data_IF_680378600547
#
_entry.id   IF_680378600547
#
_cell.length_a   1.000
_cell.length_b   1.000
_cell.length_c   1.000
_cell.angle_alpha   90.00
_cell.angle_beta   90.00
_cell.angle_gamma   90.00
#
_symmetry.space_group_name_H-M   'P 1'
#
loop_
_entity.id
_entity.type
_entity.pdbx_description
1 polymer ?
#
# COMPACT_ATOMS: atom_id res chain seq x y z
N UNK A 1 -24.81 -39.90 39.95
CA UNK A 1 -24.30 -38.77 39.92
C UNK A 1 -23.05 -38.38 39.29
N UNK A 2 -22.68 -38.26 37.74
CA UNK A 2 -21.53 -38.26 37.18
C UNK A 2 -21.37 -36.48 37.19
N UNK A 3 -20.20 -36.00 37.56
CA UNK A 3 -20.30 -34.82 37.64
C UNK A 3 -18.51 -34.37 36.13
N UNK A 4 -19.54 -34.01 35.24
CA UNK A 4 -18.71 -33.41 33.93
C UNK A 4 -18.26 -32.45 33.80
N UNK A 5 -17.14 -32.41 34.06
CA UNK A 5 -16.21 -31.38 34.12
C UNK A 5 -16.24 -30.66 32.71
N UNK A 6 -17.46 -29.56 32.53
CA UNK A 6 -16.99 -28.35 32.13
C UNK A 6 -14.88 -28.07 31.45
N UNK A 7 -15.41 -28.46 30.31
CA UNK A 7 -13.98 -27.38 29.93
C UNK A 7 -14.29 -26.65 28.91
N UNK A 8 -13.87 -25.31 29.95
CA UNK A 8 -14.17 -23.94 29.51
C UNK A 8 -13.12 -23.82 28.15
N UNK A 9 -13.28 -23.84 27.29
CA UNK A 9 -11.87 -23.30 26.06
C UNK A 9 -11.65 -22.00 26.51
N UNK A 10 -10.73 -22.04 26.58
CA UNK A 10 -10.42 -20.16 26.44
C UNK A 10 -10.43 -19.85 25.06
N UNK A 11 -11.11 -18.49 24.92
CA UNK A 11 -11.42 -17.84 23.78
C UNK A 11 -10.04 -17.64 23.08
N UNK A 12 -9.99 -18.57 22.02
CA UNK A 12 -8.84 -18.31 20.97
C UNK A 12 -8.87 -17.04 20.67
N UNK A 13 -7.36 -16.79 20.31
CA UNK A 13 -7.01 -15.45 20.12
C UNK A 13 -7.81 -14.95 18.92
N UNK A 14 -8.73 -13.98 18.83
CA UNK A 14 -9.00 -13.38 17.61
C UNK A 14 -8.81 -13.13 16.75
N UNK A 15 -8.21 -13.57 15.49
CA UNK A 15 -8.01 -13.29 14.17
C UNK A 15 -7.79 -11.77 13.91
N UNK A 16 -6.22 -11.28 14.18
CA UNK A 16 -6.06 -10.05 14.58
C UNK A 16 -5.94 -9.79 12.57
N UNK A 17 -5.99 -10.70 11.65
CA UNK A 17 -5.76 -11.04 10.44
C UNK A 17 -7.05 -10.64 9.91
N UNK A 18 -6.87 -9.45 8.93
CA UNK A 18 -8.67 -9.36 7.99
C UNK A 18 -8.15 -10.03 6.96
N UNK A 19 -9.41 -10.86 5.85
CA UNK A 19 -9.02 -10.92 5.02
C UNK A 19 -8.34 -10.15 4.09
N UNK A 20 -7.76 -10.06 3.04
CA UNK A 20 -7.53 -9.16 1.59
C UNK A 20 -9.12 -9.18 0.71
N UNK A 21 -9.37 -7.93 0.20
CA UNK A 21 -10.49 -7.84 -0.54
C UNK A 21 -10.29 -8.22 -1.77
N UNK A 22 -9.00 -8.25 -2.34
CA UNK A 22 -8.55 -8.24 -3.96
C UNK A 22 -6.96 -8.55 -4.05
N UNK A 23 -6.61 -9.09 -5.21
CA UNK A 23 -5.01 -9.02 -5.83
C UNK A 23 -5.37 -9.69 -7.20
N UNK A 24 -5.15 -8.50 -7.80
CA UNK A 24 -4.77 -7.84 -8.98
C UNK A 24 -3.81 -8.06 -9.95
N UNK A 25 -3.56 -8.21 -10.84
CA UNK A 25 -2.51 -7.96 -12.13
C UNK A 25 -2.51 -6.87 -12.82
N UNK A 26 -3.47 -6.04 -12.41
CA UNK A 26 -3.59 -5.02 -13.18
C UNK A 26 -4.34 -3.83 -11.80
N UNK A 27 -4.32 -1.94 -12.06
CA UNK A 27 -5.16 -1.45 -11.62
C UNK A 27 -6.42 -1.91 -11.27
N UNK A 28 -6.98 -2.16 -10.45
CA UNK A 28 -8.76 -2.27 -10.32
C UNK A 28 -9.47 -1.37 -10.43
N UNK A 29 -9.40 -0.01 -10.13
CA UNK A 29 -9.99 0.88 -10.30
C UNK A 29 -9.26 1.95 -10.52
N UNK A 30 -9.64 3.67 -10.77
CA UNK A 30 -8.94 4.92 -10.87
C UNK A 30 -7.93 4.66 -9.40
N UNK A 31 -6.47 4.74 -9.22
CA UNK A 31 -6.12 5.06 -8.09
C UNK A 31 -4.93 6.00 -7.93
N UNK A 32 -4.82 6.86 -6.79
CA UNK A 32 -3.87 7.70 -6.72
C UNK A 32 -2.87 7.54 -5.77
N UNK A 33 -1.54 7.69 -5.64
CA UNK A 33 -0.58 8.20 -4.91
C UNK A 33 -0.15 9.69 -5.05
N UNK A 34 0.59 9.95 -3.38
CA UNK A 34 0.54 11.19 -3.35
C UNK A 34 2.06 10.75 -2.72
N UNK A 35 3.23 11.43 -3.76
CA UNK A 35 4.47 11.30 -3.12
C UNK A 35 5.11 12.57 -2.66
N UNK A 36 6.61 12.33 -2.10
CA UNK A 36 7.26 14.00 -1.93
C UNK A 36 8.13 14.41 -2.71
N UNK A 37 8.19 13.49 -3.96
CA UNK A 37 8.74 13.60 -5.38
C UNK A 37 8.42 12.65 -6.25
N UNK A 38 9.28 12.81 -7.73
CA UNK A 38 8.44 12.05 -8.76
C UNK A 38 9.15 10.50 -8.44
N UNK A 39 9.84 10.32 -7.49
CA UNK A 39 10.33 8.91 -7.26
C UNK A 39 9.60 8.51 -6.25
N UNK A 40 9.14 7.20 -6.51
CA UNK A 40 8.76 5.95 -5.36
C UNK A 40 9.36 5.75 -4.47
N UNK A 41 9.79 6.11 -3.41
CA UNK A 41 10.46 5.69 -1.94
C UNK A 41 9.40 4.90 -0.72
N UNK A 42 9.93 3.57 -0.97
CA UNK A 42 9.25 2.49 -0.19
C UNK A 42 10.13 3.14 1.13
N UNK A 43 9.60 2.81 2.51
CA UNK A 43 10.17 2.97 3.70
C UNK A 43 10.37 2.28 4.65
N UNK A 44 11.43 1.24 4.64
CA UNK A 44 11.46 0.00 5.48
C UNK A 44 10.57 0.35 7.37
N UNK A 45 10.06 -0.17 7.85
CA UNK A 45 9.84 -0.43 9.27
C UNK A 45 10.86 -0.23 9.90
N UNK A 46 11.90 -1.44 10.07
CA UNK A 46 13.09 -1.44 11.25
C UNK A 46 13.62 -0.44 11.20
N UNK A 47 13.89 0.42 9.81
CA UNK A 47 14.88 1.57 9.54
C UNK A 47 14.63 2.63 10.25
N UNK A 48 12.58 2.93 10.42
CA UNK A 48 11.94 3.72 10.73
C UNK A 48 11.91 3.74 11.91
N UNK A 49 11.69 2.95 12.40
CA UNK A 49 10.93 2.44 14.32
C UNK A 49 13.10 3.47 14.91
N UNK A 50 14.14 3.20 13.93
CA UNK A 50 15.38 3.30 14.33
C UNK A 50 15.44 4.65 14.71
N UNK A 51 14.39 5.36 13.67
CA UNK A 51 14.60 7.07 13.35
C UNK A 51 13.71 7.69 14.43
N UNK A 52 13.26 6.96 15.41
CA UNK A 52 11.75 7.81 15.86
C UNK A 52 10.77 8.01 15.18
N UNK A 53 10.53 6.83 13.86
CA UNK A 53 9.09 7.38 12.96
C UNK A 53 8.42 6.08 12.81
N UNK A 54 7.33 6.58 13.39
CA UNK A 54 6.19 5.55 13.12
C UNK A 54 5.24 5.23 11.01
N UNK A 55 6.18 5.73 10.45
CA UNK A 55 5.69 5.97 8.65
C UNK A 55 6.91 5.17 8.29
N UNK A 56 6.32 3.82 7.84
CA UNK A 56 6.71 3.13 6.97
C UNK A 56 5.42 2.45 5.78
N UNK A 57 6.46 1.88 4.61
CA UNK A 57 5.56 1.04 3.81
C UNK A 57 5.75 -0.35 3.92
N UNK A 58 6.54 -0.78 4.37
CA UNK A 58 7.15 -2.17 4.20
C UNK A 58 8.01 -2.71 5.37
N UNK A 59 8.08 -4.60 5.28
CA UNK A 59 8.99 -4.73 6.11
C UNK A 59 10.56 -5.45 5.54
N UNK A 60 11.20 -4.93 5.29
CA UNK A 60 12.51 -5.63 4.95
C UNK A 60 13.20 -6.94 5.84
N UNK A 61 12.91 -8.03 5.01
CA UNK A 61 12.96 -9.50 6.06
C UNK A 61 14.34 -9.39 6.66
N UNK A 62 14.58 -10.71 7.11
CA UNK A 62 16.24 -10.90 7.26
C UNK A 62 17.23 -11.02 6.53
N UNK A 63 16.85 -11.87 5.57
CA UNK A 63 17.60 -11.60 4.24
C UNK A 63 18.01 -10.81 3.31
N UNK A 64 17.45 -9.63 3.80
CA UNK A 64 17.30 -8.20 3.30
C UNK A 64 16.82 -7.90 2.08
N UNK A 65 15.73 -9.11 1.66
CA UNK A 65 14.52 -8.70 0.87
C UNK A 65 13.12 -8.24 1.45
N UNK A 66 12.64 -7.85 0.44
CA UNK A 66 11.44 -7.38 0.61
C UNK A 66 10.42 -8.96 -0.34
N UNK A 67 9.43 -9.23 0.58
CA UNK A 67 8.95 -10.49 0.13
C UNK A 67 7.38 -10.58 -0.56
N UNK A 68 7.38 -11.02 -1.20
CA UNK A 68 5.42 -10.89 -2.08
C UNK A 68 4.92 -11.86 -0.62
N UNK A 69 3.60 -11.12 -0.42
CA UNK A 69 2.75 -11.48 0.35
C UNK A 69 1.29 -12.48 -0.72
N UNK A 70 1.79 -13.70 -0.27
CA UNK A 70 0.86 -14.81 -0.78
C UNK A 70 -0.38 -15.62 -0.38
N UNK A 71 -0.28 -15.05 1.16
CA UNK A 71 -1.49 -15.53 1.68
C UNK A 71 -2.95 -14.77 0.97
N UNK A 72 -4.25 -15.39 1.64
CA UNK A 72 -5.19 -14.53 1.52
C UNK A 72 -5.27 -13.51 2.74
N UNK A 73 -4.60 -13.21 3.48
CA UNK A 73 -4.78 -12.55 4.51
C UNK A 73 -4.10 -11.36 5.01
N UNK A 74 -4.54 -9.87 4.86
CA UNK A 74 -4.10 -9.24 5.02
C UNK A 74 -2.68 -9.11 6.08
N UNK A 75 -1.61 -8.59 5.82
CA UNK A 75 -0.28 -8.83 6.75
C UNK A 75 0.54 -7.81 6.40
N UNK A 76 0.25 -6.94 7.38
CA UNK A 76 1.06 -5.46 7.55
C UNK A 76 1.31 -4.59 6.31
N UNK A 77 2.01 -3.18 6.73
CA UNK A 77 2.14 -2.13 4.88
C UNK A 77 3.69 -3.51 4.40
N UNK A 78 3.32 -3.15 3.10
CA UNK A 78 4.08 -4.48 1.92
C UNK A 78 3.97 -3.89 0.58
N UNK A 79 3.84 -2.44 0.59
CA UNK A 79 4.12 -1.80 -0.30
C UNK A 79 3.51 -0.77 -0.78
N UNK A 80 3.95 -0.19 -2.10
CA UNK A 80 3.15 1.59 -2.36
C UNK A 80 1.73 1.36 -2.29
N UNK A 81 1.57 2.23 -1.01
CA UNK A 81 -0.22 3.00 -0.94
C UNK A 81 -0.57 3.48 -1.92
N UNK A 82 -1.41 3.15 -2.30
CA UNK A 82 -1.87 3.66 -3.12
C UNK A 82 -3.92 3.96 -3.18
N UNK A 83 -5.11 4.69 -3.37
CA UNK A 83 -6.28 4.88 -2.80
C UNK A 83 -6.84 5.58 -3.87
N UNK A 84 -8.19 5.28 -3.92
CA UNK A 84 -9.25 6.11 -5.00
C UNK A 84 -9.24 7.22 -4.36
N UNK A 85 -10.22 7.95 -5.83
CA UNK A 85 -10.66 9.00 -4.96
C UNK A 85 -12.15 9.45 -4.14
N UNK A 86 -11.48 9.02 -2.76
CA UNK A 86 -12.53 9.46 -1.69
C UNK A 86 -12.03 9.85 -0.25
N UNK A 87 -12.93 10.53 0.28
CA UNK A 87 -12.85 11.47 1.21
C UNK A 87 -11.18 11.20 2.10
N UNK A 88 -11.23 10.15 2.67
CA UNK A 88 -9.48 9.73 3.01
C UNK A 88 -8.43 10.56 2.22
N UNK A 89 -8.64 9.94 0.50
CA UNK A 89 -7.18 10.49 0.19
C UNK A 89 -7.51 11.95 -0.28
N UNK A 90 -8.92 12.87 -0.32
CA UNK A 90 -8.47 14.08 -0.32
C UNK A 90 -8.44 14.86 0.70
N UNK A 91 -8.71 14.34 2.22
CA UNK A 91 -8.30 14.61 3.20
C UNK A 91 -6.63 14.64 3.44
N UNK A 92 -5.76 13.64 3.08
CA UNK A 92 -4.56 13.19 2.93
C UNK A 92 -4.17 14.73 2.14
N UNK A 93 -4.72 14.75 1.12
CA UNK A 93 -3.69 15.30 -0.15
C UNK A 93 -3.85 16.97 0.45
N UNK A 94 -5.16 17.27 0.84
CA UNK A 94 -5.51 18.62 1.82
C UNK A 94 -4.20 19.05 2.91
N UNK A 95 -3.86 17.68 4.06
CA UNK A 95 -2.82 17.82 5.17
C UNK A 95 -1.36 17.73 4.22
N UNK A 96 -1.51 17.79 3.03
CA UNK A 96 -0.04 17.48 2.62
C UNK A 96 0.63 18.90 2.57
N UNK A 97 1.74 19.45 2.86
CA UNK A 97 2.00 20.97 3.23
C UNK A 97 3.05 20.58 2.04
N UNK A 98 3.74 19.69 1.62
CA UNK A 98 4.74 19.36 0.73
C UNK A 98 4.23 20.41 -0.55
N UNK A 99 5.02 21.12 -0.69
CA UNK A 99 4.94 21.86 -2.01
C UNK A 99 5.51 21.12 -3.42
N UNK A 100 6.33 20.67 -3.27
CA UNK A 100 7.09 19.70 -3.90
C UNK A 100 6.21 18.30 -4.46
N UNK A 101 5.57 18.11 -3.83
CA UNK A 101 4.28 16.90 -3.75
C UNK A 101 3.69 16.50 -5.04
N UNK A 102 4.07 15.26 -5.36
CA UNK A 102 3.71 14.46 -6.70
C UNK A 102 2.59 13.45 -6.62
N UNK A 103 1.36 13.66 -6.95
CA UNK A 103 0.16 12.90 -7.18
C UNK A 103 0.97 12.36 -8.70
N UNK A 104 0.42 10.71 -8.68
CA UNK A 104 0.35 10.13 -9.57
C UNK A 104 -0.75 9.41 -9.83
N UNK A 105 -1.54 9.86 -10.41
CA UNK A 105 -3.08 9.21 -11.01
C UNK A 105 -2.69 7.98 -11.69
N UNK A 106 -3.26 6.77 -11.70
CA UNK A 106 -3.30 5.50 -12.18
C UNK A 106 -4.32 5.30 -12.78
N UNK A 107 -4.62 4.92 -13.73
CA UNK A 107 -5.72 4.79 -14.92
C UNK A 107 -5.85 3.09 -14.37
N UNK A 108 -7.18 2.82 -13.99
CA UNK A 108 -7.86 1.78 -14.04
C UNK A 108 -7.62 0.87 -15.15
N UNK A 109 -7.90 -0.91 -15.44
CA UNK A 109 -7.32 -1.37 -16.18
C UNK A 109 -5.77 -1.71 -16.57
N UNK A 110 -4.77 -0.65 -16.38
CA UNK A 110 -3.50 -0.64 -16.40
C UNK A 110 -2.75 -1.89 -15.84
N UNK A 111 -2.14 -2.33 -17.12
CA UNK A 111 -1.37 -3.86 -16.50
C UNK A 111 -0.12 -3.58 -15.60
N UNK A 112 -0.13 -4.42 -14.78
CA UNK A 112 1.27 -3.91 -13.99
C UNK A 112 2.33 -4.85 -14.22
N UNK A 113 3.69 -4.95 -14.15
CA UNK A 113 4.36 -5.69 -14.89
C UNK A 113 4.55 -6.82 -14.03
N UNK A 114 5.03 -8.43 -14.43
CA UNK A 114 4.70 -9.77 -14.07
C UNK A 114 5.18 -10.01 -12.29
N UNK A 115 6.14 -8.61 -12.47
CA UNK A 115 6.90 -8.75 -11.06
C UNK A 115 6.16 -7.90 -10.10
N UNK A 116 5.10 -7.57 -10.28
CA UNK A 116 4.10 -6.41 -9.29
C UNK A 116 2.89 -7.13 -8.93
N UNK A 117 2.27 -6.54 -8.28
CA UNK A 117 1.02 -7.02 -8.09
C UNK A 117 -0.25 -5.48 -7.39
N UNK A 118 -1.38 -5.33 -7.52
CA UNK A 118 -2.15 -4.76 -6.86
C UNK A 118 -2.74 -5.71 -5.56
N UNK A 119 -2.78 -5.56 -4.10
CA UNK A 119 -3.35 -6.07 -3.19
C UNK A 119 -4.52 -4.86 -2.61
N UNK A 120 -6.03 -5.47 -2.96
CA UNK A 120 -7.08 -4.52 -1.77
C UNK A 120 -7.06 -5.22 0.01
N UNK A 121 -6.51 -4.30 0.38
CA UNK A 121 -6.37 -4.71 1.79
C UNK A 121 -6.90 -4.87 2.79
N UNK A 122 -7.77 -3.24 2.77
CA UNK A 122 -9.03 -3.05 3.66
C UNK A 122 -9.62 -2.19 3.06
N UNK A 123 -10.96 -1.63 3.13
CA UNK A 123 -11.40 -0.58 3.03
C UNK A 123 -11.32 0.10 1.54
N UNK A 124 -10.50 0.89 1.19
CA UNK A 124 -10.03 1.84 0.05
C UNK A 124 -9.00 1.59 -0.14
N UNK A 125 -8.18 1.49 0.95
CA UNK A 125 -6.44 1.18 1.02
C UNK A 125 -6.12 0.00 -0.25
N UNK A 126 -5.55 0.32 -1.26
CA UNK A 126 -4.66 -0.69 -2.20
C UNK A 126 -3.08 -0.66 -2.06
N UNK A 127 -2.33 -1.39 -1.98
CA UNK A 127 -0.95 -1.32 -2.25
C UNK A 127 -0.48 -2.06 -3.50
N UNK A 128 0.64 -1.74 -4.20
CA UNK A 128 1.14 -2.25 -4.97
C UNK A 128 2.72 -3.19 -4.84
N UNK A 129 2.55 -4.03 -5.18
CA UNK A 129 3.82 -4.87 -4.35
C UNK A 129 4.28 -5.61 -5.49
N UNK A 130 5.60 -6.31 -4.84
CA UNK A 130 6.84 -7.39 -5.89
C UNK A 130 5.53 -8.43 -5.49
N UNK A 131 5.71 -9.39 -6.84
CA UNK A 131 5.34 -11.04 -6.64
C UNK A 131 6.47 -11.68 -6.70
N UNK A 132 7.59 -11.11 -6.88
CA UNK A 132 8.88 -12.05 -6.18
C UNK A 132 9.61 -11.48 -5.25
N UNK A 133 10.81 -12.09 -4.06
CA UNK A 133 11.54 -11.65 -4.13
C UNK A 133 12.38 -10.46 -4.27
N UNK A 134 12.84 -9.10 -4.02
CA UNK A 134 13.66 -8.24 -4.64
C UNK A 134 14.36 -7.44 -3.29
N UNK A 135 15.34 -6.55 -3.87
CA UNK A 135 15.82 -5.40 -2.80
C UNK A 135 14.79 -4.62 -2.57
N UNK A 136 14.25 -3.72 -1.58
CA UNK A 136 13.76 -2.34 -1.50
C UNK A 136 14.34 -1.47 -2.58
N UNK A 137 15.59 -1.43 -3.13
CA UNK A 137 15.98 -0.72 -4.06
C UNK A 137 15.28 -1.04 -5.64
N UNK A 138 15.17 -2.30 -6.04
CA UNK A 138 14.78 -3.09 -7.03
C UNK A 138 13.23 -2.36 -6.99
N UNK A 139 12.47 -2.74 -5.58
CA UNK A 139 11.12 -2.51 -5.62
C UNK A 139 10.63 -0.49 -6.13
N UNK A 140 11.68 -0.56 -5.39
CA UNK A 140 11.65 1.03 -5.54
C UNK A 140 11.60 1.57 -7.39
N UNK A 141 12.56 1.10 -7.79
CA UNK A 141 12.73 1.33 -9.29
C UNK A 141 12.51 0.92 -9.72
N UNK A 142 11.31 -0.50 -9.78
CA UNK A 142 10.54 -0.63 -10.73
C UNK A 142 8.96 0.13 -10.39
N UNK A 143 8.45 0.16 -9.15
CA UNK A 143 7.63 1.04 -9.17
C UNK A 143 7.62 2.46 -9.74
N UNK A 144 8.60 3.25 -9.37
CA UNK A 144 8.80 4.48 -10.39
C UNK A 144 9.01 4.40 -11.44
N UNK A 145 9.37 3.63 -12.01
CA UNK A 145 9.31 3.21 -13.34
C UNK A 145 8.04 2.99 -13.89
N UNK A 146 7.44 1.89 -13.50
CA UNK A 146 5.82 2.25 -13.71
C UNK A 146 4.90 3.14 -13.43
N UNK A 147 4.91 3.93 -12.19
CA UNK A 147 4.14 4.97 -12.08
C UNK A 147 4.27 6.13 -13.34
N UNK A 148 6.10 6.60 -13.63
CA UNK A 148 6.19 6.97 -14.31
C UNK A 148 6.26 7.15 -16.08
N UNK A 149 5.95 5.63 -16.13
CA UNK A 149 5.16 5.32 -17.22
C UNK A 149 4.03 5.39 -17.99
N UNK A 150 2.99 5.21 -16.77
CA UNK A 150 1.58 4.25 -16.95
C UNK A 150 0.84 5.55 -15.83
N UNK A 151 1.54 6.25 -15.04
CA UNK A 151 0.79 6.84 -14.23
C UNK A 151 0.53 8.25 -14.82
N UNK A 152 -0.33 9.28 -14.66
CA UNK A 152 -0.47 10.37 -14.68
C UNK A 152 0.34 11.53 -13.83
N UNK A 153 1.10 12.33 -14.08
CA UNK A 153 2.07 12.91 -13.12
C UNK A 153 1.04 14.16 -12.69
N UNK A 154 0.73 14.58 -11.22
CA UNK A 154 0.22 16.14 -11.10
C UNK A 154 0.47 16.68 -9.79
N UNK A 155 0.28 17.78 -9.74
CA UNK A 155 1.08 18.17 -8.81
C UNK A 155 -0.71 18.76 -7.62
N UNK A 156 -0.58 19.41 -6.46
CA UNK A 156 -1.22 19.41 -5.78
C UNK A 156 -2.45 20.17 -6.37
N UNK A 157 -2.18 21.52 -6.71
CA UNK A 157 -2.81 22.54 -7.32
C UNK A 157 -3.92 22.02 -8.15
N UNK A 158 -3.17 21.26 -9.35
CA UNK A 158 -3.83 20.20 -10.69
C UNK A 158 -4.83 19.33 -10.29
N UNK A 159 -4.72 18.37 -9.62
CA UNK A 159 -5.46 17.42 -8.45
C UNK A 159 -6.80 18.08 -7.78
N UNK A 160 -6.31 19.36 -7.06
CA UNK A 160 -7.51 19.97 -6.75
C UNK A 160 -8.38 20.65 -7.41
N UNK A 161 -7.62 21.04 -8.81
CA UNK A 161 -8.80 21.54 -9.86
C UNK A 161 -9.54 20.68 -10.67
N UNK A 162 -9.07 19.34 -10.52
CA UNK A 162 -9.46 18.69 -11.32
C UNK A 162 -10.73 17.85 -10.79
N UNK A 163 -10.55 17.36 -9.25
CA UNK A 163 -10.77 16.63 -8.28
C UNK A 163 -11.86 17.30 -7.39
N UNK A 164 -12.63 19.13 -6.88
CA UNK A 164 -12.73 19.57 -6.53
C UNK A 164 -13.28 18.94 -5.00
N UNK A 165 -13.23 19.10 -3.99
CA UNK A 165 -13.30 18.51 -2.84
C UNK A 165 -15.33 18.57 -3.07
N UNK A 166 -15.54 17.13 -2.21
CA UNK A 166 -17.49 17.66 -2.15
C UNK A 166 -17.93 17.33 -0.83
#
# INVERSE_FOLDING_TARGET
>A
FIRLKSYTTKPTRSSFYKPLLGRYDHIPCELFRINNSRDVILRDYKKRIKLGSTSCDLCVQEDGLVHPKLGPMFEGPNGASVRPNGAFLQELVRVFHNTKSVIYRLPEGTKLPPDLVCLHEHTEHHSIQCTVPMTLHELNTKITRFFQKYGEEMTKAEFEERYPFI
#
